data_IF_313525317744
#
_entry.id   IF_313525317744
#
_cell.length_a   1.000
_cell.length_b   1.000
_cell.length_c   1.000
_cell.angle_alpha   90.00
_cell.angle_beta   90.00
_cell.angle_gamma   90.00
#
_symmetry.space_group_name_H-M   'P 1'
#
loop_
_entity.id
_entity.type
_entity.pdbx_description
1 polymer ?
#
# COMPACT_ATOMS: atom_id res chain seq x y z
N UNK A 1 21.79 -6.95 -21.07
CA UNK A 1 21.88 -5.42 -21.85
C UNK A 1 20.24 -5.24 -21.63
N UNK A 2 20.03 -4.38 -20.36
CA UNK A 2 18.39 -4.02 -20.49
C UNK A 2 18.58 -2.65 -21.18
N UNK A 3 17.04 -2.97 -21.70
CA UNK A 3 16.65 -1.76 -22.65
C UNK A 3 16.72 -0.82 -21.66
N UNK A 4 17.00 0.48 -21.51
CA UNK A 4 16.43 1.93 -20.88
C UNK A 4 15.41 2.01 -21.84
N UNK A 5 14.13 2.01 -21.08
CA UNK A 5 13.10 2.26 -21.70
C UNK A 5 13.34 3.88 -21.39
N UNK A 6 13.08 4.83 -22.86
CA UNK A 6 13.46 6.11 -22.79
C UNK A 6 12.18 6.85 -21.39
N UNK A 7 12.74 7.82 -20.84
CA UNK A 7 12.10 8.57 -20.18
C UNK A 7 11.09 9.66 -20.88
N UNK A 8 10.19 8.96 -21.39
CA UNK A 8 8.85 9.97 -21.26
C UNK A 8 8.45 10.72 -20.23
N UNK A 9 8.23 12.51 -20.28
CA UNK A 9 7.65 12.64 -19.73
C UNK A 9 6.27 12.49 -19.26
N UNK A 10 5.46 12.50 -18.24
CA UNK A 10 3.83 12.45 -18.25
C UNK A 10 3.28 13.35 -19.11
N UNK A 11 1.84 12.73 -19.39
CA UNK A 11 1.62 13.69 -20.28
C UNK A 11 -0.04 14.90 -19.87
N UNK A 12 0.44 16.38 -20.45
CA UNK A 12 -0.10 17.39 -19.60
C UNK A 12 -1.78 16.89 -19.16
N UNK A 13 -2.80 16.15 -19.48
CA UNK A 13 -3.82 16.14 -19.20
C UNK A 13 -3.91 15.19 -17.84
N UNK A 14 -2.45 14.43 -17.46
CA UNK A 14 -2.79 13.44 -16.92
C UNK A 14 -2.43 13.78 -15.69
N UNK A 15 -0.90 15.12 -15.84
CA UNK A 15 -0.66 16.11 -14.58
C UNK A 15 -1.69 16.76 -14.12
N UNK A 16 -2.77 17.16 -14.84
CA UNK A 16 -4.10 17.78 -14.47
C UNK A 16 -5.11 17.33 -13.49
N UNK A 17 -4.66 16.01 -14.31
CA UNK A 17 -6.14 15.60 -12.85
C UNK A 17 -5.46 14.61 -12.34
N UNK A 18 -4.09 14.44 -11.81
CA UNK A 18 -3.38 14.38 -10.77
C UNK A 18 -3.38 15.43 -9.84
N UNK A 19 -3.20 16.59 -10.04
CA UNK A 19 -3.61 17.74 -9.51
C UNK A 19 -4.77 18.32 -9.08
N UNK A 20 -5.94 17.58 -9.92
CA UNK A 20 -6.97 17.66 -9.38
C UNK A 20 -7.41 16.56 -8.06
N UNK A 21 -7.27 15.33 -8.53
CA UNK A 21 -7.32 14.56 -7.80
C UNK A 21 -6.42 15.26 -6.26
N UNK A 22 -5.16 15.56 -6.04
CA UNK A 22 -5.03 15.82 -5.14
C UNK A 22 -5.32 17.26 -4.58
N UNK A 23 -5.80 18.18 -5.04
CA UNK A 23 -6.81 19.06 -4.49
C UNK A 23 -8.04 18.57 -3.76
N UNK A 24 -8.86 17.28 -4.39
CA UNK A 24 -9.89 16.42 -4.28
C UNK A 24 -9.69 16.04 -2.26
N UNK A 25 -8.25 15.06 -3.18
CA UNK A 25 -8.00 14.68 -1.35
C UNK A 25 -7.64 15.70 -0.51
N UNK A 26 -7.57 16.87 -0.43
CA UNK A 26 -7.02 18.12 0.17
C UNK A 26 -8.32 18.46 1.09
N UNK A 27 -9.50 18.45 -0.11
CA UNK A 27 -11.29 18.95 0.47
C UNK A 27 -11.86 17.78 1.00
N UNK A 28 -11.55 16.43 0.69
CA UNK A 28 -12.38 16.15 2.04
C UNK A 28 -11.89 15.86 2.90
N UNK A 29 -13.34 16.22 3.92
CA UNK A 29 -13.57 15.79 5.43
C UNK A 29 -14.47 14.03 5.36
N UNK A 30 -14.26 13.78 6.74
CA UNK A 30 -15.18 12.76 6.41
C UNK A 30 -16.73 13.39 6.61
N UNK A 31 -17.41 12.28 5.42
CA UNK A 31 -18.92 13.12 5.94
C UNK A 31 -19.31 12.82 6.99
N UNK A 32 -19.91 14.03 7.76
CA UNK A 32 -20.73 14.08 9.38
C UNK A 32 -21.75 13.01 9.56
N UNK A 33 -22.62 12.84 8.68
CA UNK A 33 -23.92 11.52 8.37
C UNK A 33 -23.11 10.09 8.42
N UNK A 34 -21.88 9.92 8.16
CA UNK A 34 -21.38 8.59 8.41
C UNK A 34 -19.98 8.38 9.51
N UNK A 35 -19.57 9.42 9.54
CA UNK A 35 -18.55 9.93 11.56
C UNK A 35 -19.65 9.39 12.28
N UNK A 36 -19.21 8.56 13.06
CA UNK A 36 -19.25 8.09 14.45
C UNK A 36 -20.38 7.31 14.01
N UNK A 37 -20.58 6.80 12.81
CA UNK A 37 -21.46 5.69 12.63
C UNK A 37 -20.27 3.97 11.80
N UNK A 38 -19.50 4.51 11.57
CA UNK A 38 -18.02 3.85 10.83
C UNK A 38 -17.08 3.38 11.25
N UNK A 39 -16.41 3.11 12.07
CA UNK A 39 -15.01 3.42 12.80
C UNK A 39 -13.80 3.33 11.97
N UNK A 40 -13.25 4.84 11.56
CA UNK A 40 -12.37 5.41 10.56
C UNK A 40 -11.24 4.54 10.85
N UNK A 41 -10.62 4.16 9.61
CA UNK A 41 -9.21 3.70 10.38
C UNK A 41 -8.01 5.07 10.11
N UNK A 42 -7.17 5.47 10.81
CA UNK A 42 -6.62 6.77 10.30
C UNK A 42 -6.15 6.86 9.18
N UNK A 43 -6.67 7.33 7.95
CA UNK A 43 -6.55 8.29 6.63
C UNK A 43 -7.65 7.65 5.97
N UNK A 44 -8.39 6.64 6.51
CA UNK A 44 -9.67 6.52 5.31
C UNK A 44 -11.10 6.89 5.55
N UNK A 45 -11.70 7.03 4.93
CA UNK A 45 -13.53 7.50 4.82
C UNK A 45 -13.85 6.37 3.83
N UNK A 46 -15.16 5.91 4.36
CA UNK A 46 -16.16 5.31 4.20
C UNK A 46 -17.49 6.16 3.49
N UNK A 47 -17.28 5.77 1.77
CA UNK A 47 -18.22 6.46 1.08
C UNK A 47 -19.11 5.71 0.30
N UNK A 48 -20.55 5.92 0.47
CA UNK A 48 -20.91 5.30 -0.10
C UNK A 48 -21.54 5.65 -1.74
N UNK A 49 -21.59 4.75 -3.26
CA UNK A 49 -22.21 5.08 -4.54
C UNK A 49 -22.68 4.54 -5.27
N UNK A 50 -23.53 4.96 -5.60
CA UNK A 50 -25.01 3.96 -6.17
C UNK A 50 -23.90 3.25 -7.52
N UNK A 51 -23.82 1.88 -7.72
CA UNK A 51 -23.13 1.78 -8.84
C UNK A 51 -23.75 -0.28 -9.43
N UNK A 52 -23.55 -0.09 -10.91
CA UNK A 52 -24.05 -1.82 -11.02
C UNK A 52 -22.83 -2.68 -11.50
N UNK A 53 -23.59 -3.58 -11.27
CA UNK A 53 -21.97 -4.50 -11.50
C UNK A 53 -21.53 -4.71 -12.60
N UNK A 54 -20.31 -4.87 -13.17
CA UNK A 54 -20.21 -5.45 -14.46
C UNK A 54 -19.71 -6.65 -14.86
N UNK A 55 -20.32 -6.64 -16.05
CA UNK A 55 -20.45 -8.40 -16.68
C UNK A 55 -18.68 -8.68 -16.91
N UNK A 56 -17.92 -9.45 -16.20
CA UNK A 56 -16.68 -9.71 -15.90
C UNK A 56 -15.59 -10.22 -17.36
N UNK A 57 -16.64 -10.77 -18.29
CA UNK A 57 -16.47 -11.83 -19.85
C UNK A 57 -17.14 -10.72 -20.63
N UNK A 58 -17.91 -9.84 -20.32
CA UNK A 58 -18.20 -8.52 -20.92
C UNK A 58 -17.33 -7.69 -22.33
N UNK A 59 -17.78 -7.04 -22.85
CA UNK A 59 -16.84 -6.42 -23.76
C UNK A 59 -16.10 -4.56 -22.76
N UNK A 60 -17.10 -4.16 -21.69
CA UNK A 60 -16.48 -3.21 -21.15
C UNK A 60 -15.89 -3.26 -20.11
N UNK A 61 -16.00 -4.65 -18.88
CA UNK A 61 -14.44 -4.84 -18.23
C UNK A 61 -13.36 -5.32 -19.08
N UNK A 62 -13.43 -5.76 -20.38
CA UNK A 62 -12.35 -6.28 -21.26
C UNK A 62 -11.79 -4.33 -21.25
N UNK A 63 -12.42 -3.85 -22.07
CA UNK A 63 -12.01 -2.23 -22.52
C UNK A 63 -11.08 -1.62 -20.94
N UNK A 64 -11.97 -1.85 -20.12
CA UNK A 64 -11.63 -1.05 -18.63
C UNK A 64 -10.07 -1.65 -18.10
N UNK A 65 -9.91 -2.78 -18.33
CA UNK A 65 -9.04 -3.39 -17.61
C UNK A 65 -7.53 -3.45 -19.20
N UNK A 66 -7.58 -3.16 -20.28
CA UNK A 66 -6.59 -2.94 -21.21
C UNK A 66 -6.29 -1.06 -21.18
N UNK A 67 -7.30 0.08 -21.02
CA UNK A 67 -7.13 0.61 -20.70
C UNK A 67 -6.25 1.11 -19.17
N UNK A 68 -6.52 0.72 -18.54
CA UNK A 68 -5.95 0.61 -17.35
C UNK A 68 -4.39 0.22 -16.90
N UNK A 69 -3.88 -0.44 -18.21
CA UNK A 69 -2.39 -0.71 -18.19
C UNK A 69 -1.93 0.00 -18.65
N UNK A 70 -2.21 0.86 -19.86
CA UNK A 70 -1.26 1.99 -20.42
C UNK A 70 -1.44 3.41 -19.35
N UNK A 71 -2.55 3.30 -18.28
CA UNK A 71 -2.46 4.71 -17.91
C UNK A 71 -1.73 4.47 -16.32
N UNK A 72 -1.92 3.57 -16.13
CA UNK A 72 -1.30 3.16 -14.91
C UNK A 72 0.54 3.73 -14.61
N UNK A 73 1.09 3.76 -15.62
CA UNK A 73 2.68 4.19 -15.78
C UNK A 73 2.46 5.39 -15.88
N UNK A 74 1.71 6.45 -16.43
CA UNK A 74 1.07 7.66 -16.78
C UNK A 74 1.33 8.12 -15.43
N UNK A 75 0.47 8.12 -14.66
CA UNK A 75 -0.42 8.11 -13.19
C UNK A 75 0.90 7.92 -12.28
N UNK A 76 1.91 6.96 -12.02
CA UNK A 76 3.22 7.19 -11.09
C UNK A 76 4.06 8.27 -11.81
N UNK A 77 4.12 8.67 -12.72
CA UNK A 77 5.18 9.67 -13.54
C UNK A 77 4.46 11.35 -13.19
N UNK A 78 3.13 11.43 -13.26
CA UNK A 78 2.59 12.76 -12.76
C UNK A 78 2.40 12.52 -11.56
N UNK A 79 2.19 11.74 -10.77
CA UNK A 79 2.34 11.64 -9.27
C UNK A 79 4.17 12.04 -8.69
N UNK A 80 4.70 11.45 -9.11
CA UNK A 80 6.44 11.71 -9.08
C UNK A 80 6.36 13.19 -9.53
N UNK A 81 6.42 13.17 -10.88
CA UNK A 81 6.26 14.65 -10.92
C UNK A 81 5.83 16.02 -10.18
N UNK A 82 4.41 15.79 -9.62
CA UNK A 82 3.63 16.46 -8.85
C UNK A 82 4.47 17.11 -7.29
N UNK A 83 4.94 18.29 -6.76
CA UNK A 83 5.64 18.96 -5.28
C UNK A 83 4.49 18.07 -4.37
N UNK A 84 3.83 17.79 -4.42
CA UNK A 84 3.17 17.59 -3.24
C UNK A 84 3.19 15.64 -3.48
N UNK A 85 2.73 15.40 -4.59
CA UNK A 85 2.76 14.06 -4.90
C UNK A 85 4.10 13.35 -5.01
N UNK A 86 5.19 13.54 -5.04
CA UNK A 86 6.71 13.79 -4.79
C UNK A 86 6.56 13.13 -3.08
N UNK A 87 6.34 14.37 -2.62
CA UNK A 87 6.45 14.44 -1.41
C UNK A 87 5.82 13.42 -0.48
N UNK A 88 4.65 13.26 -0.80
CA UNK A 88 3.80 12.38 -0.41
C UNK A 88 4.59 10.98 -0.45
N UNK A 89 5.43 10.66 -1.68
CA UNK A 89 5.83 9.42 -2.34
C UNK A 89 6.64 8.95 -1.69
N UNK A 90 7.86 10.12 -1.43
CA UNK A 90 8.76 10.03 -0.56
C UNK A 90 8.73 9.52 0.79
N UNK A 91 7.43 10.22 1.72
CA UNK A 91 7.31 9.13 2.87
C UNK A 91 6.78 7.74 2.93
N UNK A 92 5.86 7.54 1.79
CA UNK A 92 4.86 6.06 1.39
C UNK A 92 6.23 5.24 1.20
N UNK A 93 7.07 5.79 0.29
CA UNK A 93 7.45 4.40 -0.66
C UNK A 93 9.31 5.13 -0.78
N UNK A 94 9.90 5.67 0.00
CA UNK A 94 11.02 5.96 0.01
C UNK A 94 11.75 6.72 -1.43
N UNK A 95 12.87 7.05 -1.84
CA UNK A 95 13.81 7.90 -2.61
C UNK A 95 13.59 6.72 -3.81
N UNK A 96 14.02 5.61 -3.65
CA UNK A 96 14.48 4.56 -4.51
C UNK A 96 12.57 3.90 -5.03
N UNK A 97 11.91 4.38 -4.28
CA UNK A 97 10.24 4.00 -4.58
C UNK A 97 10.04 5.63 -5.65
N UNK A 98 10.24 6.30 -5.51
CA UNK A 98 10.13 7.98 -6.17
C UNK A 98 11.23 7.63 -7.54
N UNK A 99 11.95 6.66 -7.82
CA UNK A 99 12.98 6.94 -8.63
C UNK A 99 12.13 5.88 -9.34
N UNK A 100 11.38 4.59 -9.23
CA UNK A 100 10.87 3.80 -9.84
C UNK A 100 9.68 4.38 -10.09
N UNK A 101 8.70 5.16 -9.44
CA UNK A 101 7.71 6.50 -9.87
C UNK A 101 8.00 7.06 -11.28
N UNK A 102 9.59 7.81 -11.35
CA UNK A 102 9.43 8.47 -12.74
C UNK A 102 9.52 8.03 -13.54
N UNK A 103 10.22 6.58 -13.33
CA UNK A 103 10.20 5.42 -14.21
C UNK A 103 8.91 4.69 -15.18
N UNK A 104 7.81 5.49 -14.24
CA UNK A 104 6.06 4.59 -14.45
C UNK A 104 6.22 3.11 -14.53
N UNK A 105 6.83 2.90 -13.12
CA UNK A 105 7.21 1.43 -12.52
C UNK A 105 6.34 0.89 -11.32
N UNK A 106 5.81 0.65 -11.20
CA UNK A 106 5.40 0.56 -9.58
C UNK A 106 6.66 0.31 -8.19
N UNK A 107 6.77 0.92 -7.22
CA UNK A 107 7.50 0.82 -6.53
C UNK A 107 7.86 -0.46 -5.76
N UNK A 108 8.94 -0.77 -5.70
CA UNK A 108 9.55 -2.04 -4.85
C UNK A 108 10.52 -2.40 -4.03
N UNK A 109 10.64 -2.63 -3.25
CA UNK A 109 11.47 -3.12 -2.13
C UNK A 109 11.85 -4.50 -1.87
N UNK A 110 12.74 -4.71 -1.25
CA UNK A 110 13.52 -6.12 -0.85
C UNK A 110 13.09 -5.80 0.94
N UNK A 111 12.06 -6.90 1.56
CA UNK A 111 11.54 -6.68 2.65
C UNK A 111 12.44 -7.61 3.72
N UNK A 112 13.05 -8.85 2.89
CA UNK A 112 13.94 -9.38 3.62
C UNK A 112 14.88 -9.93 2.95
N UNK A 113 16.16 -10.03 3.36
CA UNK A 113 16.99 -10.86 2.52
C UNK A 113 17.76 -11.95 3.73
N UNK A 114 16.74 -12.91 2.32
CA UNK A 114 17.39 -14.39 3.10
C UNK A 114 18.92 -14.96 3.15
N UNK A 115 19.99 -15.40 3.92
CA UNK A 115 21.04 -16.12 4.24
C UNK A 115 21.08 -17.27 3.07
N UNK A 116 21.54 -18.03 2.02
CA UNK A 116 21.98 -19.10 1.79
C UNK A 116 22.98 -19.09 1.68
N UNK A 117 23.66 -20.44 2.49
CA UNK A 117 25.13 -20.41 2.50
C UNK A 117 26.23 -18.97 2.93
N UNK A 118 25.78 -18.28 3.54
CA UNK A 118 26.63 -17.45 4.17
C UNK A 118 26.27 -16.04 2.86
N UNK A 119 25.32 -16.27 2.00
CA UNK A 119 25.28 -15.34 0.30
C UNK A 119 24.28 -14.83 1.04
N UNK A 120 23.93 -13.84 0.39
CA UNK A 120 22.25 -12.82 0.63
C UNK A 120 21.85 -13.45 -0.74
N UNK A 121 20.75 -14.29 -0.86
CA UNK A 121 19.78 -15.06 -1.56
C UNK A 121 18.83 -13.60 -1.47
N UNK A 122 17.42 -13.80 -3.26
CA UNK A 122 16.21 -13.09 -3.37
C UNK A 122 15.71 -13.12 -2.38
N UNK A 123 15.58 -12.27 -1.07
CA UNK A 123 14.24 -12.53 -0.25
C UNK A 123 13.05 -12.03 -0.57
N UNK A 124 12.15 -11.43 0.39
CA UNK A 124 10.26 -11.79 0.41
C UNK A 124 10.94 -10.12 -0.71
N UNK A 125 10.27 -9.83 -1.83
CA UNK A 125 10.12 -8.77 -2.28
C UNK A 125 8.63 -7.64 -2.16
N UNK A 126 8.40 -6.88 -1.78
CA UNK A 126 7.39 -6.33 -1.89
C UNK A 126 7.24 -4.89 -2.72
N UNK A 127 6.06 -5.04 -3.20
CA UNK A 127 5.99 -3.71 -4.36
C UNK A 127 4.35 -3.25 -4.29
N UNK A 128 4.40 -1.84 -4.26
CA UNK A 128 3.21 -0.80 -4.61
C UNK A 128 2.79 -0.75 -5.58
N UNK A 129 1.44 -0.87 -5.68
CA UNK A 129 0.51 -1.12 -7.18
C UNK A 129 -0.40 0.05 -7.25
N UNK A 130 -0.90 0.36 -8.52
CA UNK A 130 -2.05 1.22 -8.84
C UNK A 130 -3.56 0.37 -8.19
N UNK A 131 -4.43 0.68 -7.84
CA UNK A 131 -5.30 0.21 -7.13
C UNK A 131 -6.67 1.28 -7.84
N UNK A 132 -7.59 0.62 -7.64
CA UNK A 132 -8.92 1.24 -8.28
C UNK A 132 -9.59 1.37 -6.84
N UNK A 133 -9.85 2.74 -6.37
CA UNK A 133 -10.97 2.88 -4.74
C UNK A 133 -12.62 2.54 -5.23
N UNK A 134 -12.59 2.65 -6.17
CA UNK A 134 -14.34 1.91 -7.01
C UNK A 134 -13.81 0.99 -7.48
N UNK A 135 -13.97 -0.34 -7.67
CA UNK A 135 -13.50 -1.51 -8.18
C UNK A 135 -13.77 -1.39 -9.77
N UNK A 136 -12.82 -1.88 -10.61
CA UNK A 136 -13.32 -1.61 -12.01
C UNK A 136 -14.25 -2.94 -12.49
N UNK A 137 -14.93 -3.54 -11.76
CA UNK A 137 -16.47 -4.64 -11.61
C UNK A 137 -17.48 -4.18 -11.69
N UNK A 138 -17.09 -2.27 -11.01
CA UNK A 138 -18.40 -1.87 -11.12
C UNK A 138 -18.56 -0.20 -11.78
N UNK A 139 -19.68 0.23 -12.38
CA UNK A 139 -19.73 1.53 -12.96
C UNK A 139 -20.82 2.07 -11.98
N UNK A 140 -20.31 3.60 -11.54
CA UNK A 140 -21.01 4.50 -10.83
C UNK A 140 -21.79 4.52 -11.80
N UNK A 141 -23.20 4.98 -11.27
CA UNK A 141 -24.44 5.26 -12.08
C UNK A 141 -24.33 6.94 -12.37
N UNK A 142 -23.52 7.51 -11.11
CA UNK A 142 -23.30 9.14 -11.29
C UNK A 142 -22.67 9.46 -12.95
N UNK A 143 -22.27 8.64 -13.17
CA UNK A 143 -21.24 8.87 -14.77
C UNK A 143 -20.07 9.86 -14.64
N UNK A 144 -19.97 10.23 -14.12
CA UNK A 144 -19.43 11.76 -13.75
C UNK A 144 -17.65 11.79 -13.47
N UNK A 145 -17.12 10.46 -13.26
CA UNK A 145 -16.08 10.07 -13.50
C UNK A 145 -15.99 8.84 -13.86
N UNK A 146 -15.08 8.80 -15.26
CA UNK A 146 -14.59 7.36 -15.44
C UNK A 146 -13.69 6.28 -14.71
N UNK A 147 -14.02 4.52 -14.55
CA UNK A 147 -13.69 3.91 -13.94
C UNK A 147 -11.69 3.89 -13.68
N UNK A 148 -11.50 4.50 -15.10
CA UNK A 148 -10.18 4.34 -14.96
C UNK A 148 -9.78 6.10 -15.03
N UNK A 149 -10.00 7.14 -14.16
CA UNK A 149 -9.69 8.73 -13.99
C UNK A 149 -8.72 8.90 -12.73
N UNK A 150 -8.06 9.00 -12.43
CA UNK A 150 -6.99 9.06 -11.62
C UNK A 150 -7.20 9.32 -10.32
N UNK A 151 -8.73 10.12 -10.10
CA UNK A 151 -9.43 10.49 -9.05
C UNK A 151 -9.84 8.79 -8.65
N UNK A 152 -10.20 8.22 -8.84
CA UNK A 152 -10.35 6.25 -8.66
C UNK A 152 -9.00 6.35 -8.32
N UNK A 153 -7.94 6.35 -7.97
CA UNK A 153 -6.59 5.29 -8.13
C UNK A 153 -6.35 5.63 -6.64
N UNK A 154 -5.57 4.82 -5.90
CA UNK A 154 -4.59 4.73 -4.79
C UNK A 154 -3.01 4.18 -5.15
N UNK A 155 -2.03 4.11 -4.39
CA UNK A 155 -0.81 3.44 -4.31
C UNK A 155 -0.75 2.81 -3.26
N UNK A 156 -1.36 1.34 -3.25
CA UNK A 156 -1.50 0.21 -2.50
C UNK A 156 0.24 -0.51 -2.45
N UNK A 157 0.58 -1.01 -0.85
CA UNK A 157 1.17 -1.82 -0.63
C UNK A 157 0.68 -3.44 -1.14
N UNK A 158 1.06 -4.02 -2.29
CA UNK A 158 0.71 -5.41 -2.68
C UNK A 158 1.52 -6.35 -2.06
N UNK A 159 1.54 -6.98 -1.58
CA UNK A 159 2.11 -7.69 -0.57
C UNK A 159 1.98 -9.72 -1.33
N UNK A 160 3.42 -10.62 -1.75
CA UNK A 160 3.32 -12.06 -2.90
C UNK A 160 2.05 -12.61 -2.26
N UNK A 161 1.49 -13.34 -2.68
CA UNK A 161 0.07 -14.38 -2.32
C UNK A 161 -0.25 -13.88 -0.56
N UNK A 162 -1.05 -13.09 -0.35
CA UNK A 162 -1.75 -13.24 0.91
C UNK A 162 -1.26 -13.65 2.30
N UNK A 163 0.53 -13.69 2.67
CA UNK A 163 0.83 -14.11 3.98
C UNK A 163 0.92 -13.10 4.56
N UNK A 164 0.97 -11.71 3.81
CA UNK A 164 0.75 -10.90 5.52
C UNK A 164 0.43 -9.32 4.50
N UNK A 165 -0.73 -9.23 5.36
CA UNK A 165 -1.73 -7.64 4.27
C UNK A 165 -1.85 -7.05 5.50
N UNK A 166 -0.63 -6.95 6.69
CA UNK A 166 -0.95 -6.24 7.95
C UNK A 166 -0.56 -4.51 7.28
N UNK A 167 -0.22 -4.16 6.40
CA UNK A 167 0.23 -3.24 6.22
C UNK A 167 -0.69 -2.62 4.60
N UNK A 168 -1.54 -3.83 4.52
CA UNK A 168 -2.57 -3.41 3.25
C UNK A 168 -4.07 -2.96 3.82
N UNK A 169 -4.61 -2.08 4.25
CA UNK A 169 -6.25 -2.37 5.32
C UNK A 169 -7.11 -1.57 3.18
N UNK A 170 -6.29 -0.98 2.32
CA UNK A 170 -7.05 -0.89 1.14
C UNK A 170 -7.52 -2.53 0.49
N UNK A 171 -7.00 -3.58 0.69
CA UNK A 171 -7.36 -4.90 0.21
C UNK A 171 -8.19 -5.70 1.15
N UNK A 172 -8.07 -4.92 2.70
CA UNK A 172 -9.26 -5.59 4.00
C UNK A 172 -9.86 -5.15 3.03
N UNK A 173 -10.75 -3.85 3.00
CA UNK A 173 -11.60 -2.52 2.92
C UNK A 173 -12.59 -3.47 2.08
N UNK A 174 -11.53 -3.57 0.88
CA UNK A 174 -12.09 -3.93 -0.95
C UNK A 174 -13.13 -5.27 -0.73
N UNK A 175 -11.73 -6.29 0.05
CA UNK A 175 -12.03 -7.48 0.74
C UNK A 175 -14.30 -7.39 0.94
N UNK A 176 -13.85 -6.82 2.95
CA UNK A 176 -15.14 -6.37 2.92
C UNK A 176 -16.26 -5.88 2.69
N UNK A 177 -16.19 -4.72 1.76
CA UNK A 177 -17.30 -3.88 1.53
C UNK A 177 -17.88 -4.55 0.12
N UNK A 178 -16.72 -4.61 -1.15
CA UNK A 178 -17.06 -4.33 -2.09
C UNK A 178 -17.89 -6.48 -2.85
N UNK A 179 -17.19 -7.37 -2.07
CA UNK A 179 -17.08 -8.81 -2.54
C UNK A 179 -18.30 -9.37 -2.20
N UNK A 180 -19.00 -9.23 -0.79
CA UNK A 180 -20.66 -9.53 -0.87
C UNK A 180 -21.46 -9.45 -1.89
N UNK A 181 -20.95 -8.12 -2.77
CA UNK A 181 -21.99 -7.49 -3.22
C UNK A 181 -21.83 -7.99 -5.14
N UNK A 182 -21.12 -8.45 -4.95
CA UNK A 182 -20.61 -9.04 -7.34
C UNK A 182 -21.66 -10.22 -7.53
N UNK A 183 -22.07 -10.67 -6.63
CA UNK A 183 -23.56 -11.58 -7.01
C UNK A 183 -24.28 -10.86 -7.44
N UNK A 184 -24.80 -9.65 -7.41
CA UNK A 184 -25.96 -9.15 -7.89
C UNK A 184 -26.07 -9.11 -9.57
N UNK A 185 -27.44 -9.02 -9.85
CA UNK A 185 -27.63 -8.96 -11.51
C UNK A 185 -26.99 -7.85 -11.87
N UNK A 186 -26.02 -7.35 -13.05
CA UNK A 186 -25.40 -6.37 -13.51
C UNK A 186 -26.47 -5.46 -14.42
N UNK A 187 -27.21 -5.91 -14.26
CA UNK A 187 -28.32 -4.70 -14.38
C UNK A 187 -28.85 -3.39 -13.40
N UNK A 188 -28.76 -3.75 -11.89
CA UNK A 188 -29.15 -3.57 -11.43
C UNK A 188 -28.58 -2.19 -10.41
N UNK A 189 -28.91 -1.04 -10.04
CA UNK A 189 -28.14 -0.11 -9.73
C UNK A 189 -28.07 -0.83 -7.81
N UNK A 190 -27.19 -0.63 -7.50
CA UNK A 190 -27.08 -1.12 -6.28
C UNK A 190 -26.05 -0.37 -5.28
N UNK A 191 -26.12 0.24 -3.64
CA UNK A 191 -25.46 1.04 -2.80
C UNK A 191 -24.17 0.39 -2.70
N UNK A 192 -23.09 0.65 -3.21
CA UNK A 192 -21.70 0.24 -2.61
C UNK A 192 -21.08 0.58 -1.88
N UNK A 193 -20.75 -0.20 -0.61
CA UNK A 193 -19.51 0.87 0.04
C UNK A 193 -18.19 0.75 -0.32
N UNK A 194 -17.17 2.04 -0.64
CA UNK A 194 -15.91 2.06 -0.88
C UNK A 194 -15.33 3.01 -0.25
N UNK A 195 -14.09 2.44 0.03
CA UNK A 195 -13.29 2.47 1.19
C UNK A 195 -12.31 4.10 0.45
N UNK A 196 -12.46 5.52 0.35
CA UNK A 196 -11.98 6.40 -0.13
C UNK A 196 -11.07 6.66 0.60
N UNK A 197 -9.45 7.02 0.34
CA UNK A 197 -8.42 7.23 0.75
C UNK A 197 -8.19 8.50 0.85
N UNK A 198 -7.84 9.16 2.24
CA UNK A 198 -7.50 10.87 2.01
C UNK A 198 -5.78 11.11 1.75
N UNK A 199 -5.37 9.71 1.37
CA UNK A 199 -3.94 10.27 0.62
C UNK A 199 -3.92 9.63 -0.58
N UNK A 200 -2.87 9.65 -1.73
CA UNK A 200 -2.63 8.29 -2.66
C UNK A 200 -1.65 7.38 -2.39
N UNK A 201 -1.37 7.23 -1.41
CA UNK A 201 -0.73 5.93 -1.17
C UNK A 201 -1.04 5.29 0.46
N UNK A 202 -1.11 3.60 0.09
CA UNK A 202 -1.26 2.78 1.56
C UNK A 202 -0.21 2.29 1.79
N UNK A 203 0.75 2.00 3.22
CA UNK A 203 0.34 3.20 3.99
C UNK A 203 0.80 4.39 3.58
N UNK A 204 0.21 5.63 4.20
CA UNK A 204 1.19 6.90 3.76
C UNK A 204 2.39 7.09 4.15
N UNK A 205 2.89 7.05 5.00
CA UNK A 205 3.90 7.19 5.30
C UNK A 205 4.37 5.60 6.26
N UNK A 206 5.96 5.65 6.28
CA UNK A 206 7.01 4.11 6.35
C UNK A 206 7.48 5.09 8.42
N UNK A 207 6.88 5.43 8.45
CA UNK A 207 7.54 6.02 10.06
C UNK A 207 6.18 6.88 10.63
N UNK A 208 5.92 6.93 12.12
CA UNK A 208 5.13 8.32 12.41
C UNK A 208 5.90 9.30 12.86
N UNK A 209 4.82 10.29 12.75
CA UNK A 209 5.94 11.68 13.30
C UNK A 209 5.07 12.35 14.52
N UNK A 210 6.13 13.10 15.76
CA UNK A 210 5.20 13.72 16.68
C UNK A 210 5.18 15.14 16.34
N UNK A 211 6.19 15.96 15.62
CA UNK A 211 6.03 17.26 15.27
C UNK A 211 6.06 17.34 13.94
N UNK A 212 5.82 18.60 13.25
CA UNK A 212 5.81 19.20 12.60
C UNK A 212 7.24 19.32 11.82
N UNK A 213 7.97 19.69 12.47
CA UNK A 213 9.59 19.83 12.13
C UNK A 213 10.48 18.41 12.27
N UNK A 214 9.91 17.16 12.95
CA UNK A 214 10.47 15.74 12.72
C UNK A 214 9.74 15.39 10.97
N UNK A 215 8.94 15.73 10.85
CA UNK A 215 7.97 15.89 9.26
C UNK A 215 9.45 16.31 8.43
N UNK A 216 8.87 17.80 8.51
CA UNK A 216 10.05 18.26 7.48
C UNK A 216 11.31 18.10 7.27
N UNK A 217 12.06 17.76 8.68
CA UNK A 217 13.44 16.86 8.54
C UNK A 217 13.41 15.76 7.70
N UNK A 218 12.87 15.24 7.98
CA UNK A 218 12.46 13.83 7.23
C UNK A 218 12.66 13.97 5.62
N UNK A 219 11.33 15.03 5.31
CA UNK A 219 11.56 15.59 4.15
C UNK A 219 12.69 16.29 3.18
N UNK A 220 13.06 16.34 4.02
CA UNK A 220 14.94 17.53 3.78
C UNK A 220 15.77 15.84 3.56
N UNK A 221 15.83 15.47 4.52
CA UNK A 221 16.64 14.32 4.66
C UNK A 221 16.26 13.32 3.07
N UNK A 222 15.24 13.20 2.52
CA UNK A 222 14.88 12.39 1.64
C UNK A 222 15.46 12.99 0.66
N UNK A 223 15.34 14.54 0.39
CA UNK A 223 15.35 15.05 -0.57
C UNK A 223 14.18 15.38 -1.33
N UNK A 224 12.70 15.43 -0.51
CA UNK A 224 11.58 15.41 -1.25
C UNK A 224 11.24 17.31 -1.29
N UNK A 225 10.46 17.83 -1.32
CA UNK A 225 9.88 19.08 -1.16
C UNK A 225 9.15 19.23 0.16
N UNK A 226 9.15 20.42 0.48
CA UNK A 226 7.86 20.58 1.68
C UNK A 226 6.72 20.23 1.29
N UNK A 227 5.77 20.31 2.17
CA UNK A 227 4.54 19.87 2.22
C UNK A 227 3.71 21.24 2.47
N UNK A 228 2.54 21.41 1.76
CA UNK A 228 1.39 22.55 2.57
C UNK A 228 1.48 21.66 3.86
N UNK A 229 0.93 23.46 4.32
CA UNK A 229 0.17 22.87 5.93
C UNK A 229 -0.66 22.05 6.03
N UNK A 230 -1.52 22.19 5.26
CA UNK A 230 -2.86 21.36 5.17
C UNK A 230 -2.88 19.66 5.02
N UNK A 231 -1.25 19.14 4.54
CA UNK A 231 -0.92 18.09 4.84
C UNK A 231 0.21 17.59 5.88
N UNK A 232 1.06 18.57 5.86
CA UNK A 232 1.64 18.50 7.37
C UNK A 232 0.79 18.19 8.58
N UNK A 233 -0.19 18.56 8.86
CA UNK A 233 -1.38 18.51 9.94
C UNK A 233 -1.81 16.59 9.60
N UNK A 234 -2.63 16.62 8.52
CA UNK A 234 -3.30 15.49 8.05
C UNK A 234 -2.23 14.17 8.67
N UNK A 235 -0.68 14.42 8.10
CA UNK A 235 0.24 13.63 8.22
C UNK A 235 0.36 13.67 9.85
N UNK A 236 0.40 14.32 10.70
CA UNK A 236 0.33 14.20 11.98
C UNK A 236 -0.71 13.82 13.00
N UNK A 237 -1.85 14.30 12.24
CA UNK A 237 -3.25 13.19 12.93
C UNK A 237 -3.41 12.39 12.39
N UNK A 238 -2.84 11.49 11.25
CA UNK A 238 -2.73 9.90 11.17
C UNK A 238 -1.87 9.38 11.96
N UNK A 239 -0.61 9.87 11.95
CA UNK A 239 0.59 9.80 12.68
C UNK A 239 0.16 9.39 14.45
N UNK A 240 -0.46 10.44 14.91
CA UNK A 240 -0.95 10.19 16.36
C UNK A 240 -2.57 9.52 16.24
N UNK A 241 -2.90 8.97 15.74
CA UNK A 241 -4.27 8.32 15.62
C UNK A 241 -3.55 6.46 15.62
N UNK A 242 -2.56 6.54 14.44
CA UNK A 242 -1.53 5.30 14.68
C UNK A 242 -0.67 5.15 15.81
N UNK A 243 -0.45 6.44 16.71
CA UNK A 243 -0.18 6.56 17.78
C UNK A 243 1.45 5.95 17.31
N UNK A 244 1.93 6.75 16.28
CA UNK A 244 3.29 6.91 15.75
C UNK A 244 4.00 5.90 15.14
N UNK A 245 2.81 4.85 14.76
CA UNK A 245 3.74 4.32 13.62
C UNK A 245 3.13 3.92 12.53
N UNK A 246 3.63 3.13 11.44
CA UNK A 246 3.49 2.84 10.33
C UNK A 246 2.49 2.19 9.33
N UNK A 247 1.36 2.38 10.53
CA UNK A 247 -0.04 1.25 9.66
C UNK A 247 0.20 0.12 10.32
N UNK A 248 -1.21 -0.79 11.02
CA UNK A 248 -0.93 -2.11 11.68
C UNK A 248 -2.55 -2.46 11.36
N UNK A 249 -3.06 -3.37 10.42
CA UNK A 249 -3.89 -4.10 10.83
C UNK A 249 -3.89 -5.56 11.14
N UNK A 250 -5.05 -5.84 12.35
CA UNK A 250 -4.79 -7.28 12.93
C UNK A 250 -4.73 -8.51 12.32
N UNK A 251 -4.16 -9.71 12.62
CA UNK A 251 -4.60 -10.60 11.59
C UNK A 251 -5.36 -11.85 11.42
N UNK A 252 -6.43 -10.95 12.05
CA UNK A 252 -8.08 -11.58 12.13
C UNK A 252 -8.97 -11.30 11.32
N UNK A 253 -8.29 -10.01 10.49
CA UNK A 253 -8.35 -9.68 9.30
C UNK A 253 -7.64 -9.87 7.52
N UNK A 254 -6.98 -10.71 8.57
CA UNK A 254 -5.69 -11.66 7.12
C UNK A 254 -6.77 -12.69 6.07
N UNK A 255 -7.61 -13.62 7.08
CA UNK A 255 -8.33 -14.92 7.12
C UNK A 255 -9.53 -14.61 6.16
N UNK A 256 -9.87 -12.93 6.01
CA UNK A 256 -11.10 -12.54 5.31
C UNK A 256 -10.39 -12.26 4.16
N UNK A 257 -9.36 -11.21 3.95
CA UNK A 257 -8.61 -11.57 2.65
C UNK A 257 -7.95 -12.59 2.08
N UNK A 258 -7.61 -13.97 2.21
CA UNK A 258 -7.43 -14.78 2.45
C UNK A 258 -8.36 -15.73 1.51
N UNK A 259 -9.71 -15.51 2.19
CA UNK A 259 -11.43 -16.74 1.76
C UNK A 259 -11.23 -15.75 0.05
N UNK A 260 -11.32 -14.47 0.13
CA UNK A 260 -11.86 -13.67 -1.27
C UNK A 260 -10.67 -14.06 -1.99
N UNK A 261 -9.28 -14.01 -2.11
CA UNK A 261 -8.30 -14.60 -2.55
C UNK A 261 -8.28 -15.93 -3.21
N UNK A 262 -9.10 -17.11 -2.55
CA UNK A 262 -9.55 -18.37 -2.22
C UNK A 262 -10.85 -18.33 -3.62
N UNK A 263 -12.06 -17.65 -3.67
CA UNK A 263 -12.99 -17.06 -4.41
C UNK A 263 -12.34 -17.12 -5.58
N UNK A 264 -11.46 -16.25 -6.23
CA UNK A 264 -11.01 -15.64 -7.41
C UNK A 264 -9.78 -16.66 -7.68
N UNK A 265 -9.69 -17.75 -7.09
CA UNK A 265 -8.42 -19.05 -7.80
C UNK A 265 -9.04 -20.04 -7.79
N UNK A 266 -10.61 -20.21 -7.28
CA UNK A 266 -10.83 -21.96 -7.23
C UNK A 266 -11.25 -21.68 -8.77
N UNK A 267 -10.47 -22.74 -9.47
CA UNK A 267 -10.18 -23.46 -10.79
C UNK A 267 -10.63 -24.77 -10.90
N UNK A 268 -11.81 -24.60 -10.67
CA UNK A 268 -12.45 -26.19 -10.83
C UNK A 268 -12.77 -26.21 -12.25
N UNK A 269 -12.55 -26.89 -12.92
CA UNK A 269 -13.03 -27.15 -14.38
C UNK A 269 -14.48 -27.54 -14.25
N UNK A 270 -15.49 -28.16 -13.81
CA UNK A 270 -16.50 -28.03 -13.69
C UNK A 270 -17.20 -26.89 -13.38
N UNK A 271 -18.35 -26.03 -14.43
CA UNK A 271 -18.77 -24.65 -13.97
C UNK A 271 -19.58 -24.65 -13.20
N UNK A 272 -20.18 -25.86 -12.76
CA UNK A 272 -21.47 -25.85 -11.92
C UNK A 272 -21.20 -26.22 -10.80
N UNK A 273 -19.92 -26.79 -10.42
CA UNK A 273 -19.30 -27.19 -8.64
C UNK A 273 -18.54 -25.80 -8.59
N UNK A 274 -17.79 -24.99 -9.51
CA UNK A 274 -17.36 -23.53 -9.31
C UNK A 274 -18.11 -22.90 -8.83
N UNK A 275 -19.71 -23.06 -9.19
CA UNK A 275 -20.29 -21.52 -9.49
C UNK A 275 -20.99 -21.84 -7.27
N UNK A 276 -21.19 -23.23 -7.07
CA UNK A 276 -21.70 -23.63 -5.90
C UNK A 276 -20.56 -23.03 -5.06
N UNK A 277 -19.18 -23.59 -5.20
CA UNK A 277 -18.12 -23.07 -4.27
C UNK A 277 -18.09 -21.68 -3.94
N UNK A 278 -18.28 -20.95 -4.93
CA UNK A 278 -18.11 -19.61 -5.01
C UNK A 278 -19.61 -18.89 -4.10
N UNK A 279 -20.37 -19.48 -4.50
CA UNK A 279 -21.92 -19.60 -3.22
C UNK A 279 -21.97 -19.29 -2.10
N UNK A 280 -21.20 -20.82 -1.83
CA UNK A 280 -20.57 -21.01 -0.04
C UNK A 280 -19.95 -19.51 0.16
N UNK A 281 -18.73 -19.72 -0.29
CA UNK A 281 -17.33 -18.49 0.21
C UNK A 281 -18.10 -17.30 -0.04
N UNK A 282 -19.28 -16.98 -0.64
CA UNK A 282 -19.72 -15.68 -0.66
C UNK A 282 -20.72 -15.44 0.26
N UNK A 283 -21.25 -16.63 0.75
CA UNK A 283 -22.51 -16.59 2.29
C UNK A 283 -21.20 -16.78 3.05
N UNK A 284 -19.84 -17.26 3.07
CA UNK A 284 -19.10 -16.99 4.67
C UNK A 284 -19.15 -15.40 5.15
N UNK A 285 -18.29 -14.74 4.23
CA UNK A 285 -17.92 -13.89 3.91
C UNK A 285 -19.09 -12.87 4.33
N UNK A 286 -19.65 -12.75 3.39
CA UNK A 286 -20.87 -11.55 3.67
C UNK A 286 -21.06 -11.85 5.42
N UNK A 287 -21.65 -13.03 6.28
CA UNK A 287 -21.41 -12.98 7.53
C UNK A 287 -20.66 -11.93 8.53
N UNK A 288 -19.35 -12.18 8.06
CA UNK A 288 -18.27 -11.63 8.36
C UNK A 288 -18.31 -10.32 8.28
N UNK A 289 -18.99 -9.77 6.44
CA UNK A 289 -19.02 -8.33 6.94
C UNK A 289 -19.87 -7.79 7.86
N UNK A 290 -21.17 -8.42 7.76
CA UNK A 290 -22.10 -8.19 8.36
C UNK A 290 -21.68 -7.54 9.92
N UNK A 291 -20.85 -8.33 10.27
CA UNK A 291 -20.22 -8.13 11.75
C UNK A 291 -19.52 -6.64 11.49
N UNK A 292 -19.48 -5.88 10.46
CA UNK A 292 -18.11 -5.08 10.87
C UNK A 292 -19.18 -3.57 10.21
N UNK A 293 -20.10 -3.98 9.26
CA UNK A 293 -20.89 -2.98 8.55
C UNK A 293 -22.41 -2.17 9.13
N UNK A 294 -22.33 -1.24 9.25
CA UNK A 294 -23.60 -0.31 9.51
C UNK A 294 -25.07 -0.78 9.09
N UNK A 295 -25.97 -0.53 9.64
CA UNK A 295 -27.28 -0.53 9.39
C UNK A 295 -27.70 -0.33 8.46
N UNK A 296 -28.64 -1.13 7.49
CA UNK A 296 -29.07 -0.64 6.21
C UNK A 296 -28.35 -1.18 4.65
N UNK A 297 -26.50 -1.77 5.41
CA UNK A 297 -25.96 -1.65 4.58
C UNK A 297 -26.30 -2.94 3.26
N UNK A 298 -26.11 -3.25 2.26
CA UNK A 298 -26.11 -4.45 1.41
C UNK A 298 -25.30 -5.24 1.27
N UNK A 299 -25.76 -6.92 1.88
CA UNK A 299 -24.50 -7.80 1.78
C UNK A 299 -25.45 -9.06 1.19
N UNK A 300 -24.61 -9.65 0.33
CA UNK A 300 -25.12 -10.51 -0.61
C UNK A 300 -26.51 -10.58 -1.25
N UNK A 301 -26.79 -8.81 -1.68
CA UNK A 301 -27.94 -8.82 -1.87
C UNK A 301 -29.50 -8.46 -0.85
N UNK A 302 -29.02 -8.89 -0.16
CA UNK A 302 -29.62 -8.61 1.19
C UNK A 302 -29.41 -7.06 1.93
N UNK A 303 -30.53 -6.19 2.22
CA UNK A 303 -29.95 -4.91 3.23
C UNK A 303 -30.15 -5.58 4.70
N UNK A 304 -29.33 -5.43 5.40
CA UNK A 304 -28.99 -5.55 6.87
C UNK A 304 -30.46 -4.55 7.37
N UNK A 305 -31.17 -5.01 8.68
CA UNK A 305 -31.65 -4.41 9.19
C UNK A 305 -31.82 -3.09 10.00
N UNK A 306 -32.83 -2.63 9.66
CA UNK A 306 -32.68 -0.87 10.88
C UNK A 306 -32.04 -0.62 12.07
N UNK A 307 -31.85 -1.73 12.73
CA UNK A 307 -31.88 -2.00 13.96
C UNK A 307 -30.43 -2.88 13.85
N UNK A 308 -29.29 -3.37 13.21
CA UNK A 308 -28.57 -3.99 13.17
C UNK A 308 -27.39 -3.19 13.63
N UNK A 309 -26.98 -3.85 14.44
CA UNK A 309 -25.55 -3.18 15.38
C UNK A 309 -23.96 -3.65 14.87
N UNK A 310 -22.52 -3.06 14.25
CA UNK A 310 -21.48 -3.71 14.27
C UNK A 310 -21.36 -4.52 15.26
N UNK A 311 -20.83 -5.45 15.03
CA UNK A 311 -20.27 -6.50 16.69
C UNK A 311 -18.90 -5.97 16.45
N UNK A 312 -17.74 -5.77 15.45
CA UNK A 312 -16.85 -5.73 15.65
C UNK A 312 -16.34 -3.76 15.37
N UNK A 313 -15.79 -3.47 15.84
CA UNK A 313 -15.32 -2.26 15.19
C UNK A 313 -14.08 -2.60 14.43
N UNK A 314 -14.09 -2.10 13.27
CA UNK A 314 -12.98 -1.83 11.99
C UNK A 314 -11.56 -1.17 12.94
N UNK A 315 -10.46 -1.77 12.66
CA UNK A 315 -9.32 -1.91 14.28
C UNK A 315 -8.74 -0.53 14.43
N UNK A 316 -8.41 -0.26 15.20
CA UNK A 316 -7.80 0.91 15.62
C UNK A 316 -6.84 0.30 16.01
N UNK A 317 -5.40 1.21 15.34
CA UNK A 317 -3.77 -0.15 15.39
C UNK A 317 -3.64 -0.37 16.61
N UNK A 318 -3.81 -1.67 17.03
CA UNK A 318 -3.53 -2.34 18.67
C UNK A 318 -2.11 -1.85 19.12
N UNK A 319 -2.45 -0.98 20.29
CA UNK A 319 -1.42 -0.68 20.94
C UNK A 319 -0.90 -1.85 21.69
N UNK A 320 -0.28 -2.73 21.40
CA UNK A 320 1.11 -3.52 21.90
C UNK A 320 2.06 -2.87 22.12
N UNK A 321 2.27 -1.55 22.93
CA UNK A 321 3.88 -1.64 23.00
C UNK A 321 4.78 -2.78 23.56
N UNK A 322 5.68 -2.99 22.77
CA UNK A 322 6.64 -3.95 22.86
C UNK A 322 7.62 -2.53 23.56
N UNK A 323 8.49 -2.67 24.70
CA UNK A 323 9.54 -1.96 24.97
C UNK A 323 10.92 -1.55 24.19
N UNK A 324 10.98 -0.74 23.53
CA UNK A 324 12.35 -0.86 23.06
C UNK A 324 13.31 -1.60 22.97
N UNK A 325 13.56 -2.46 23.17
CA UNK A 325 14.96 -3.55 23.45
C UNK A 325 15.80 -2.80 22.59
N UNK A 326 16.82 -1.59 23.54
CA UNK A 326 17.50 -0.79 23.37
C UNK A 326 18.80 -1.69 22.74
N UNK A 327 18.94 -1.98 21.45
CA UNK A 327 19.93 -2.64 21.07
C UNK A 327 21.05 -1.46 21.24
N UNK A 328 21.60 -1.47 22.07
CA UNK A 328 23.18 -1.31 22.09
C UNK A 328 24.33 -1.53 21.19
N UNK A 329 24.69 -0.85 20.32
CA UNK A 329 25.53 -0.90 19.20
C UNK A 329 26.81 -1.66 20.04
N UNK A 330 26.90 -3.00 20.01
CA UNK A 330 28.27 -3.63 20.49
C UNK A 330 29.26 -3.03 19.40
N UNK A 331 30.29 -2.57 20.67
CA UNK A 331 31.23 -2.15 20.19
C UNK A 331 32.11 -2.36 19.09
N UNK A 332 32.36 -2.25 18.36
CA UNK A 332 33.43 -2.41 17.16
C UNK A 332 34.55 -3.50 17.07
N UNK A 333 34.77 -4.49 17.20
CA UNK A 333 36.09 -5.23 17.56
C UNK A 333 37.04 -4.80 16.33
N UNK A 334 37.54 -3.95 16.96
CA UNK A 334 38.70 -3.71 15.82
C UNK A 334 39.69 -4.95 15.79
N UNK A 335 39.25 -5.60 14.75
CA UNK A 335 40.39 -6.21 14.19
C UNK A 335 41.72 -5.37 14.10
N UNK A 336 42.74 -5.32 14.90
CA UNK A 336 43.77 -5.11 14.91
C UNK A 336 44.34 -5.73 13.89
N UNK A 337 44.85 -5.23 12.40
CA UNK A 337 45.41 -5.93 11.49
C UNK A 337 47.05 -5.72 11.65
N UNK A 338 47.72 -6.96 11.86
CA UNK A 338 49.01 -7.03 12.36
C UNK A 338 49.46 -7.00 11.10
N UNK A 339 49.76 -5.86 11.06
CA UNK A 339 50.81 -5.96 9.64
C UNK A 339 52.10 -6.51 9.78
N UNK A 340 52.74 -7.52 9.21
CA UNK A 340 53.37 -8.28 9.45
C UNK A 340 55.28 -7.29 8.56
N UNK A 341 54.99 -6.20 9.01
CA UNK A 341 57.09 -5.51 9.05
C UNK A 341 57.45 -7.18 8.93
N UNK A 342 58.37 -6.74 7.56
CA UNK A 342 59.17 -7.65 6.98
C UNK A 342 60.45 -7.41 7.68
N UNK A 343 61.35 -7.38 8.96
CA UNK A 343 62.36 -7.23 9.30
C UNK A 343 63.39 -7.99 8.38
N UNK A 344 63.91 -7.12 7.42
CA UNK A 344 65.27 -7.75 7.15
C UNK A 344 66.04 -7.56 8.60
N UNK A 345 66.59 -8.53 8.71
CA UNK A 345 67.99 -8.45 9.81
C UNK A 345 69.32 -7.86 9.20
N UNK A 346 69.50 -7.08 10.23
CA UNK A 346 70.89 -6.30 9.64
C UNK A 346 71.72 -7.76 10.07
N UNK A 347 72.82 -7.49 8.88
CA UNK A 347 74.29 -8.24 9.24
C UNK A 347 75.28 -7.78 9.64
N UNK A 348 75.46 -8.98 10.95
CA UNK A 348 76.35 -8.43 11.72
C UNK A 348 77.85 -8.30 11.22
N UNK A 349 78.73 -7.23 11.11
CA UNK A 349 80.03 -7.04 11.11
C UNK A 349 80.80 -7.67 11.26
N UNK A 350 81.67 -8.02 10.29
CA UNK A 350 83.41 -9.12 10.68
C UNK A 350 84.12 -8.51 11.76
N UNK A 351 84.08 -9.04 13.03
CA UNK A 351 85.73 -8.64 13.48
C UNK A 351 86.62 -9.30 12.74
N UNK A 352 88.03 -8.26 12.50
CA UNK A 352 89.11 -9.00 12.05
C UNK A 352 89.52 -9.77 13.08
N UNK A 353 90.39 -10.04 12.77
CA UNK A 353 92.18 -11.52 13.59
C UNK A 353 92.63 -11.24 12.71
N UNK A 354 93.83 -10.69 12.19
CA UNK A 354 95.15 -10.69 12.32
C UNK A 354 96.14 -11.85 11.51
N UNK A 355 97.24 -11.33 11.19
CA UNK A 355 98.18 -11.49 9.85
C UNK A 355 98.67 -13.00 10.45
N UNK A 356 99.50 -13.70 9.11
CA UNK A 356 100.47 -13.87 9.53
C UNK A 356 101.14 -14.51 8.20
N UNK A 357 102.53 -14.47 7.22
CA UNK A 357 103.64 -14.44 6.61
C UNK A 357 103.09 -14.54 5.17
#
# INVERSE_FOLDING_TARGET
MSRSTPFSPPVPEMLSAVAEMLRNLEQISSDPSVIGQCPELPGIVLDKVLATALDRDGPEYAKVNRDYQALRGHYFKALAAHPVGRALAALAVGSAGVELMELGRPPAFVAEIRYQGGRPARGRRESYNCHHIVPKSIRPESGAVPVNHPTNFVIAKTTRRGLDQSDNPHHFWHSLFLHPQTHNAPTEPIPVYVVRPLFPFYPPITQGFRTVEDLRNKLAALGAPQLPEVWESRILEFSKAAKHRPYAVPKEFHEITRMFGDLYTAQNKDPALNQQMRASLAEQAARLAADFLPAGAYVNGKRLPPDHRPKKSIPLIESKMQPETVVQPTPARRKSRTVKCQLQKPGIPPQANHPKV
#
